data_IF_222023443488
#
_entry.id   IF_222023443488
#
_cell.length_a   1.000
_cell.length_b   1.000
_cell.length_c   1.000
_cell.angle_alpha   90.00
_cell.angle_beta   90.00
_cell.angle_gamma   90.00
#
_symmetry.space_group_name_H-M   'P 1'
#
loop_
_entity.id
_entity.type
_entity.pdbx_description
1 polymer ?
#
# COMPACT_ATOMS: atom_id res chain seq x y z
N UNK A 1 -2.52 21.20 25.19
CA UNK A 1 -1.44 20.51 25.23
C UNK A 1 -1.23 20.42 23.75
N UNK A 2 -0.15 21.13 23.20
CA UNK A 2 0.86 21.41 22.04
C UNK A 2 1.81 20.23 21.71
N UNK A 3 0.67 19.71 20.93
CA UNK A 3 1.93 18.16 20.35
C UNK A 3 2.23 18.67 18.97
N UNK A 4 2.81 19.49 18.95
CA UNK A 4 3.95 20.18 17.95
C UNK A 4 5.09 18.40 18.15
N UNK A 5 4.66 17.92 17.29
CA UNK A 5 5.71 16.35 16.67
C UNK A 5 6.92 17.30 16.56
N UNK A 6 7.93 17.04 17.16
CA UNK A 6 9.68 17.28 17.04
C UNK A 6 9.83 17.32 15.30
N UNK A 7 10.51 18.12 14.58
CA UNK A 7 10.93 18.02 13.15
C UNK A 7 11.79 16.45 12.88
N UNK A 8 12.64 16.28 13.69
CA UNK A 8 13.40 14.70 13.78
C UNK A 8 12.34 13.81 13.64
N UNK A 9 10.89 13.75 14.34
CA UNK A 9 9.99 12.36 14.04
C UNK A 9 9.19 12.86 13.10
N UNK A 10 8.92 13.92 12.51
CA UNK A 10 8.53 13.85 11.14
C UNK A 10 9.31 13.12 9.76
N UNK A 11 10.68 13.29 9.78
CA UNK A 11 11.85 13.58 9.33
C UNK A 11 12.14 11.68 9.22
N UNK A 12 12.06 11.18 10.40
CA UNK A 12 11.89 10.03 10.33
C UNK A 12 10.98 8.96 10.21
N UNK A 13 9.33 9.50 10.24
CA UNK A 13 8.17 8.69 10.19
C UNK A 13 7.99 8.57 8.28
N UNK A 14 8.77 10.30 7.60
CA UNK A 14 8.61 9.64 6.05
C UNK A 14 9.53 8.89 5.55
N UNK A 15 11.00 8.71 6.16
CA UNK A 15 11.61 7.92 5.85
C UNK A 15 11.62 6.58 6.21
N UNK A 16 10.98 6.35 6.94
CA UNK A 16 10.02 4.80 7.55
C UNK A 16 9.18 4.77 6.66
N UNK A 17 7.71 5.88 5.75
CA UNK A 17 7.22 5.44 5.06
C UNK A 17 7.55 5.10 3.69
N UNK A 18 8.81 5.73 3.15
CA UNK A 18 9.25 5.44 1.89
C UNK A 18 9.90 3.79 2.21
N UNK A 19 10.50 3.85 3.10
CA UNK A 19 10.95 2.41 3.13
C UNK A 19 10.00 1.27 3.25
N UNK A 20 9.36 1.61 3.96
CA UNK A 20 8.14 -0.23 3.77
C UNK A 20 7.59 0.29 2.18
N UNK A 21 7.22 1.37 1.85
CA UNK A 21 6.64 1.43 0.30
C UNK A 21 7.69 0.94 -0.83
N UNK A 22 8.86 1.06 -0.93
CA UNK A 22 10.02 0.20 -1.53
C UNK A 22 10.07 -0.84 -1.40
N UNK A 23 10.20 -1.61 0.14
CA UNK A 23 10.16 -2.95 0.09
C UNK A 23 8.66 -3.63 -0.17
N UNK A 24 7.86 -3.00 -0.09
CA UNK A 24 6.19 -3.31 -0.17
C UNK A 24 6.08 -3.44 -2.06
N UNK A 25 7.03 -2.39 -2.81
CA UNK A 25 6.75 -2.66 -4.20
C UNK A 25 7.73 -3.57 -4.41
N UNK A 26 9.00 -3.32 -3.57
CA UNK A 26 10.20 -4.90 -4.49
C UNK A 26 9.51 -6.19 -4.11
N UNK A 27 8.76 -6.39 -3.21
CA UNK A 27 8.39 -7.44 -2.95
C UNK A 27 7.55 -8.06 -3.49
N UNK A 28 6.53 -6.94 -4.05
CA UNK A 28 5.32 -7.29 -5.19
C UNK A 28 6.26 -8.00 -6.65
N UNK A 29 7.50 -7.39 -6.85
CA UNK A 29 8.33 -7.09 -8.49
C UNK A 29 8.65 -8.36 -8.40
N UNK A 30 9.02 -9.06 -7.25
CA UNK A 30 9.88 -10.09 -7.09
C UNK A 30 8.58 -11.30 -6.53
N UNK A 31 7.66 -11.21 -6.13
CA UNK A 31 6.45 -11.87 -5.99
C UNK A 31 6.11 -12.20 -7.48
N UNK A 32 5.94 -11.25 -8.69
CA UNK A 32 5.48 -11.56 -9.96
C UNK A 32 6.31 -11.37 -10.73
N UNK A 33 7.98 -11.49 -10.32
CA UNK A 33 8.72 -12.46 -11.04
C UNK A 33 8.56 -13.94 -11.34
N UNK A 34 8.77 -14.29 -9.58
CA UNK A 34 8.72 -15.74 -9.52
C UNK A 34 7.39 -16.43 -9.76
N UNK A 35 6.54 -15.97 -9.58
CA UNK A 35 5.04 -16.13 -9.72
C UNK A 35 4.66 -16.24 -11.74
N UNK A 36 5.11 -15.28 -11.91
CA UNK A 36 5.61 -15.55 -13.46
C UNK A 36 4.95 -16.80 -14.72
N UNK A 37 5.73 -17.93 -14.27
CA UNK A 37 5.43 -18.97 -14.80
C UNK A 37 4.01 -19.48 -14.58
N UNK A 38 3.29 -20.08 -13.22
CA UNK A 38 2.12 -20.37 -12.76
C UNK A 38 0.80 -19.02 -12.79
N UNK A 39 1.12 -17.54 -12.63
CA UNK A 39 0.05 -16.74 -13.48
C UNK A 39 0.11 -16.64 -14.18
N UNK A 40 0.32 -16.95 -15.61
CA UNK A 40 -0.19 -16.39 -16.94
C UNK A 40 -0.26 -15.72 -17.31
N UNK A 41 -1.52 -14.87 -18.42
CA UNK A 41 -2.07 -13.64 -18.39
C UNK A 41 -2.47 -13.14 -17.98
N UNK A 42 -2.68 -13.18 -16.40
CA UNK A 42 -2.78 -12.14 -14.88
C UNK A 42 -2.09 -11.07 -15.30
N UNK A 43 -2.67 -10.08 -15.33
CA UNK A 43 -2.57 -8.92 -15.55
C UNK A 43 -1.21 -8.39 -13.93
N UNK A 44 -0.05 -7.77 -15.23
CA UNK A 44 1.24 -7.65 -14.14
C UNK A 44 0.80 -6.75 -12.82
N UNK A 45 -0.26 -5.92 -12.47
CA UNK A 45 -0.58 -5.07 -11.61
C UNK A 45 -1.28 -5.86 -10.56
N UNK A 46 -1.72 -6.84 -10.61
CA UNK A 46 -2.88 -7.30 -9.52
C UNK A 46 -2.08 -7.57 -7.94
N UNK A 47 -0.63 -8.22 -8.15
CA UNK A 47 0.42 -7.78 -6.98
C UNK A 47 0.54 -6.81 -6.48
N UNK A 48 0.93 -6.00 -7.10
CA UNK A 48 0.55 -4.17 -7.40
C UNK A 48 -0.29 -3.68 -6.47
N UNK A 49 -1.60 -3.94 -7.14
CA UNK A 49 -2.65 -3.53 -6.51
C UNK A 49 -3.03 -4.16 -4.72
N UNK A 50 -2.63 -5.23 -4.63
CA UNK A 50 -2.88 -5.85 -3.17
C UNK A 50 -1.27 -5.44 -2.36
N UNK A 51 -0.43 -4.93 -3.05
CA UNK A 51 0.70 -4.06 -2.05
C UNK A 51 0.15 -2.75 -1.57
N UNK A 52 -0.54 -2.24 -2.75
CA UNK A 52 -0.86 -0.64 -2.37
C UNK A 52 -2.25 -1.18 -1.27
N UNK A 53 -2.76 -2.02 -0.99
CA UNK A 53 -4.34 -1.58 -0.32
C UNK A 53 -3.64 -2.37 1.29
N UNK A 54 -2.31 -3.42 1.32
CA UNK A 54 -1.27 -3.57 2.28
C UNK A 54 -0.64 -1.88 2.72
N UNK A 55 -0.15 -1.15 1.76
CA UNK A 55 0.47 0.01 2.21
C UNK A 55 -0.42 0.79 3.05
N UNK A 56 -0.96 1.16 2.47
CA UNK A 56 -2.48 2.03 2.56
C UNK A 56 -3.48 1.40 3.82
N UNK A 57 -3.38 0.33 4.69
CA UNK A 57 -4.19 -0.27 5.68
C UNK A 57 -3.38 -0.06 7.29
N UNK A 58 -1.47 -0.60 6.89
CA UNK A 58 -0.57 -0.73 7.35
C UNK A 58 -0.12 1.30 7.62
N UNK A 59 0.10 1.86 7.30
CA UNK A 59 0.81 3.27 7.02
C UNK A 59 0.45 4.37 6.43
N UNK A 60 -1.09 4.43 6.32
CA UNK A 60 -1.88 5.38 5.55
C UNK A 60 -1.93 5.17 4.00
N UNK A 61 -2.89 6.79 3.70
CA UNK A 61 -2.92 6.81 1.89
C UNK A 61 -1.40 7.14 1.55
N UNK A 62 -0.74 7.88 2.13
CA UNK A 62 0.69 8.51 1.78
C UNK A 62 1.53 7.41 0.96
N UNK A 63 1.85 6.12 1.93
CA UNK A 63 2.44 4.75 1.83
C UNK A 63 1.64 4.57 0.71
N UNK A 64 0.52 4.01 0.72
CA UNK A 64 -0.52 3.37 -0.45
C UNK A 64 -0.08 4.33 -1.82
N UNK A 65 0.24 5.60 -1.69
CA UNK A 65 -0.53 6.27 -2.97
C UNK A 65 1.40 6.14 -3.68
N UNK A 66 2.65 6.17 -2.59
CA UNK A 66 4.18 5.84 -3.24
C UNK A 66 4.02 4.23 -3.87
N UNK A 67 3.27 3.29 -3.18
CA UNK A 67 3.63 1.92 -3.75
C UNK A 67 2.42 2.34 -5.52
N UNK A 68 1.48 2.62 -5.21
CA UNK A 68 0.71 2.66 -6.50
C UNK A 68 1.59 3.38 -7.44
N UNK A 69 2.23 4.31 -7.21
CA UNK A 69 3.35 5.07 -8.66
C UNK A 69 4.44 4.07 -8.66
N UNK A 70 5.54 3.50 -7.30
CA UNK A 70 6.47 2.54 -7.82
C UNK A 70 5.99 1.50 -8.49
N UNK A 71 5.09 1.07 -8.11
CA UNK A 71 4.23 -0.09 -8.54
C UNK A 71 3.76 -0.40 -10.19
N UNK A 72 3.35 1.35 -10.42
CA UNK A 72 2.75 1.49 -11.78
C UNK A 72 3.71 1.49 -12.57
N UNK A 73 4.99 1.77 -12.13
CA UNK A 73 6.56 2.17 -12.88
C UNK A 73 7.18 1.26 -13.21
N UNK A 74 7.08 0.65 -11.88
CA UNK A 74 8.18 -1.11 -11.87
C UNK A 74 7.56 -1.96 -12.75
N UNK A 75 6.20 -1.89 -12.64
CA UNK A 75 5.23 -3.10 -13.60
C UNK A 75 5.26 -2.98 -14.43
N UNK A 76 5.14 -1.41 -15.24
CA UNK A 76 5.52 -0.87 -16.72
C UNK A 76 6.99 -1.21 -17.16
N UNK A 77 7.71 -1.07 -16.82
CA UNK A 77 8.65 -0.69 -16.79
C UNK A 77 9.36 -2.21 -17.11
N UNK A 78 9.41 -3.25 -15.91
CA UNK A 78 9.94 -4.31 -16.32
C UNK A 78 8.96 -5.70 -16.59
N UNK A 79 7.61 -5.56 -17.03
CA UNK A 79 7.00 -6.27 -17.37
C UNK A 79 5.91 -6.49 -18.42
N UNK A 80 5.59 -5.20 -19.07
CA UNK A 80 5.15 -4.54 -19.62
C UNK A 80 5.77 -4.01 -20.79
N UNK A 81 7.19 -3.37 -20.45
CA UNK A 81 8.17 -2.32 -22.05
C UNK A 81 9.69 -3.28 -21.34
N UNK A 82 9.73 -4.33 -21.23
CA UNK A 82 10.91 -4.92 -20.90
C UNK A 82 12.06 -4.33 -21.79
N UNK A 83 11.53 -4.37 -23.36
CA UNK A 83 12.89 -3.78 -24.26
C UNK A 83 12.73 -2.58 -24.33
N UNK A 84 11.88 -1.34 -23.30
CA UNK A 84 11.92 0.15 -23.84
C UNK A 84 11.05 0.28 -24.62
N UNK A 85 10.11 -0.68 -25.43
CA UNK A 85 8.86 -0.39 -26.39
C UNK A 85 7.75 -1.22 -25.92
N UNK A 86 6.93 0.09 -25.71
CA UNK A 86 5.46 -0.85 -24.81
C UNK A 86 4.57 -1.17 -26.16
N UNK A 87 4.16 -2.21 -25.87
CA UNK A 87 3.14 -3.16 -27.05
C UNK A 87 2.27 -2.67 -26.82
N UNK A 88 1.45 -2.21 -27.88
CA UNK A 88 -0.27 -1.98 -27.87
C UNK A 88 -0.95 -2.42 -26.30
N UNK A 89 -2.02 -1.38 -25.77
CA UNK A 89 -2.56 -1.62 -24.41
C UNK A 89 -1.94 -1.66 -23.58
N UNK A 90 -0.24 -1.47 -23.52
CA UNK A 90 0.13 -1.30 -21.85
C UNK A 90 -0.11 -0.20 -21.17
N UNK A 91 0.07 0.92 -22.04
CA UNK A 91 -0.22 2.44 -21.67
C UNK A 91 -1.81 2.03 -20.57
N UNK A 92 -3.15 1.70 -21.57
CA UNK A 92 -4.26 1.37 -21.03
C UNK A 92 -4.08 0.43 -19.71
N UNK A 93 -3.22 -0.75 -19.96
CA UNK A 93 -3.28 -1.26 -18.74
C UNK A 93 -2.90 -0.72 -17.44
N UNK A 94 -1.68 0.42 -17.63
CA UNK A 94 -1.39 1.00 -16.60
C UNK A 94 -2.64 1.77 -15.97
N UNK A 95 -2.78 2.39 -16.61
CA UNK A 95 -4.26 3.36 -16.64
C UNK A 95 -5.01 2.39 -15.72
N UNK A 96 -5.81 1.78 -16.40
CA UNK A 96 -6.62 0.83 -15.50
C UNK A 96 -6.06 0.57 -13.99
N UNK A 97 -4.86 0.07 -13.94
CA UNK A 97 -3.75 0.39 -12.23
C UNK A 97 -4.28 1.08 -11.96
N UNK A 98 -4.13 2.66 -12.50
CA UNK A 98 -4.00 4.03 -10.98
C UNK A 98 -5.30 3.90 -10.84
N UNK A 99 -6.28 4.07 -11.93
CA UNK A 99 -7.82 4.28 -11.86
C UNK A 99 -8.41 3.26 -10.78
N UNK A 100 -8.06 1.92 -10.65
CA UNK A 100 -8.31 0.65 -9.57
C UNK A 100 -7.73 0.89 -8.63
N UNK A 101 -6.29 1.42 -8.49
CA UNK A 101 -5.73 1.28 -7.49
C UNK A 101 -6.15 2.57 -6.36
N UNK A 102 -6.23 3.94 -6.58
CA UNK A 102 -6.92 5.02 -6.52
C UNK A 102 -8.51 4.48 -5.49
N UNK A 103 -9.09 3.99 -5.84
CA UNK A 103 -10.23 3.74 -4.94
C UNK A 103 -10.36 2.60 -4.22
N UNK A 104 -9.14 1.78 -4.00
CA UNK A 104 -8.13 0.56 -3.30
C UNK A 104 -7.67 1.38 -2.10
N UNK A 105 -6.70 2.40 -2.73
CA UNK A 105 -6.11 3.12 -1.13
C UNK A 105 -7.55 4.08 -0.47
N UNK A 106 -8.68 4.49 -1.03
CA UNK A 106 -9.53 5.49 -0.02
C UNK A 106 -10.06 4.60 0.66
N UNK A 107 -10.87 3.10 0.29
CA UNK A 107 -11.18 2.05 1.11
C UNK A 107 -10.23 1.92 2.10
N UNK A 108 -9.12 1.45 1.75
CA UNK A 108 -8.11 1.31 2.71
C UNK A 108 -7.97 1.93 3.41
N UNK A 109 -8.03 3.18 3.49
CA UNK A 109 -7.64 4.33 4.41
C UNK A 109 -8.73 4.48 5.61
N UNK A 110 -10.09 4.06 4.85
CA UNK A 110 -11.49 3.92 5.56
C UNK A 110 -11.28 2.83 6.71
N UNK A 111 -10.98 1.56 5.92
CA UNK A 111 -10.86 0.20 7.13
C UNK A 111 -9.81 0.64 7.83
N UNK A 112 -8.77 1.30 7.59
CA UNK A 112 -7.92 1.11 8.72
C UNK A 112 -8.72 2.38 9.66
N UNK A 113 -9.34 3.68 9.77
CA UNK A 113 -9.88 4.61 10.47
C UNK A 113 -10.48 3.78 10.99
N UNK A 114 -11.68 3.02 10.37
CA UNK A 114 -12.57 2.32 11.58
C UNK A 114 -11.83 1.23 12.22
N UNK A 115 -11.19 0.15 11.64
CA UNK A 115 -9.88 -0.47 12.50
C UNK A 115 -9.21 0.05 14.03
N UNK A 116 -8.91 1.39 13.66
CA UNK A 116 -8.32 2.22 15.16
C UNK A 116 -9.31 2.50 15.80
N UNK A 117 -10.66 2.99 15.44
CA UNK A 117 -12.07 3.55 16.12
C UNK A 117 -12.30 2.19 16.75
N UNK A 118 -12.65 0.76 16.21
CA UNK A 118 -12.92 -0.40 16.94
C UNK A 118 -12.28 -0.73 17.81
N UNK A 119 -10.68 -0.91 17.68
CA UNK A 119 -9.92 -1.41 18.80
C UNK A 119 -9.38 -0.24 19.99
N UNK A 120 -9.71 0.86 19.77
CA UNK A 120 -9.78 1.87 20.65
C UNK A 120 -11.15 1.98 21.74
N UNK A 121 -12.03 1.51 21.22
CA UNK A 121 -13.59 0.92 21.72
C UNK A 121 -13.26 -0.55 22.80
N UNK A 122 -12.97 -1.30 21.88
CA UNK A 122 -12.59 -2.24 22.53
C UNK A 122 -11.90 -2.71 23.53
N UNK A 123 -10.44 -1.89 24.20
CA UNK A 123 -9.77 -1.31 24.98
C UNK A 123 -10.43 -0.55 26.10
N UNK A 124 -10.65 0.20 25.68
CA UNK A 124 -11.54 0.52 26.48
C UNK A 124 -12.63 -0.03 27.47
N UNK A 125 -13.26 -0.89 26.60
CA UNK A 125 -14.14 -1.54 27.05
C UNK A 125 -13.45 -2.70 28.23
N UNK A 126 -12.26 -3.05 27.80
CA UNK A 126 -11.70 -4.11 28.70
C UNK A 126 -10.77 -3.59 29.52
N UNK A 127 -10.57 -2.34 29.71
CA UNK A 127 -9.71 -1.49 31.22
C UNK A 127 -10.77 -1.22 31.92
N UNK A 128 -12.57 -0.70 31.91
CA UNK A 128 -13.18 -0.43 32.62
C UNK A 128 -13.58 -1.79 32.93
N UNK A 129 -13.62 -3.18 32.48
CA UNK A 129 -14.22 -4.68 32.88
C UNK A 129 -12.90 -4.97 33.91
N UNK A 130 -11.71 -4.37 33.91
CA UNK A 130 -11.14 -5.02 34.79
C UNK A 130 -10.28 -4.12 35.63
N UNK A 131 -11.08 -2.56 35.92
CA UNK A 131 -11.08 -1.82 36.61
C UNK A 131 -11.69 -1.98 37.76
N UNK A 132 -13.04 -2.63 38.02
CA UNK A 132 -14.00 -3.35 38.79
C UNK A 132 -14.05 -4.47 39.22
N UNK A 133 -12.80 -4.98 38.60
CA UNK A 133 -12.31 -6.30 39.28
C UNK A 133 -11.28 -6.09 40.19
N UNK A 134 -10.82 -4.80 40.83
CA UNK A 134 -9.90 -4.43 41.51
C UNK A 134 -10.13 -3.60 42.98
#
# INVERSE_FOLDING_TARGET
>A
MDTRKRPGQIALQVLITIVVAALLAGLATLARAALGPRLGGLSPFMLYVAAVLVAGLVRGPLCGALVMLAGGILGFSLFLAPDGVAPPGSVVALMIFWGVSAPVLVTANELRVQLTRAMARLSAALDRKGGVAS
#
